data_IF_396840181125
#
_entry.id   IF_396840181125
#
_cell.length_a   1.000
_cell.length_b   1.000
_cell.length_c   1.000
_cell.angle_alpha   90.00
_cell.angle_beta   90.00
_cell.angle_gamma   90.00
#
_symmetry.space_group_name_H-M   'P 1'
#
loop_
_entity.id
_entity.type
_entity.pdbx_description
1 polymer ?
#
# COMPACT_ATOMS: atom_id res chain seq x y z
N UNK A 1 10.24 -10.75 0.55
CA UNK A 1 10.11 -11.61 1.64
C UNK A 1 9.46 -11.99 2.61
N UNK A 2 9.61 -12.72 3.70
CA UNK A 2 8.84 -12.36 5.08
C UNK A 2 9.53 -10.91 5.78
N UNK A 3 8.55 -11.39 7.16
CA UNK A 3 8.55 -10.40 8.03
C UNK A 3 9.46 -10.83 9.42
N UNK A 4 10.44 -10.31 9.26
CA UNK A 4 11.06 -10.76 10.94
C UNK A 4 10.37 -9.65 11.28
N UNK A 5 10.36 -10.32 13.28
CA UNK A 5 10.07 -9.46 14.37
C UNK A 5 10.79 -8.42 14.59
N UNK A 6 10.58 -7.19 14.72
CA UNK A 6 11.75 -6.33 15.39
C UNK A 6 12.20 -6.37 16.97
N UNK A 7 12.65 -7.76 17.23
CA UNK A 7 12.77 -7.14 18.81
C UNK A 7 14.51 -7.94 18.76
N UNK A 8 14.74 -7.05 20.27
CA UNK A 8 16.62 -7.16 20.59
C UNK A 8 16.84 -8.74 20.83
N UNK A 9 17.57 -9.12 20.37
CA UNK A 9 18.41 -10.60 20.40
C UNK A 9 17.12 -11.84 19.96
N UNK A 10 15.70 -11.08 19.50
CA UNK A 10 15.25 -12.44 19.21
C UNK A 10 14.11 -12.73 20.63
N UNK A 11 14.37 -12.10 21.41
CA UNK A 11 13.87 -12.12 22.84
C UNK A 11 12.37 -11.51 22.87
N UNK A 12 11.51 -12.41 23.00
CA UNK A 12 9.68 -12.08 23.26
C UNK A 12 9.63 -12.57 24.49
N UNK A 13 9.03 -11.77 25.60
CA UNK A 13 8.50 -11.95 26.73
C UNK A 13 6.42 -12.50 26.86
N UNK A 14 6.34 -13.23 27.57
CA UNK A 14 4.65 -13.51 27.53
C UNK A 14 4.70 -14.94 27.17
N UNK A 15 3.10 -14.81 26.41
CA UNK A 15 2.53 -15.99 26.11
C UNK A 15 3.07 -17.00 25.03
N UNK A 16 3.51 -18.54 24.81
CA UNK A 16 3.97 -18.94 23.87
C UNK A 16 3.43 -18.42 22.50
N UNK A 17 2.61 -18.07 22.35
CA UNK A 17 1.77 -17.91 21.08
C UNK A 17 2.26 -16.74 20.64
N UNK A 18 2.93 -15.65 21.22
CA UNK A 18 3.54 -14.34 20.94
C UNK A 18 4.94 -15.04 20.53
N UNK A 19 5.57 -16.15 20.05
CA UNK A 19 7.07 -16.05 20.46
C UNK A 19 7.18 -16.09 19.22
N UNK A 20 7.05 -16.30 18.04
CA UNK A 20 6.98 -15.94 16.73
C UNK A 20 7.93 -14.63 16.38
N UNK A 21 9.02 -15.08 15.65
CA UNK A 21 9.91 -14.19 15.02
C UNK A 21 10.19 -14.56 13.18
N UNK A 22 10.35 -15.42 12.46
CA UNK A 22 11.01 -15.46 11.45
C UNK A 22 9.91 -15.61 10.23
N UNK A 23 9.10 -16.51 10.45
CA UNK A 23 7.76 -16.89 9.90
C UNK A 23 6.74 -16.35 9.91
N UNK A 24 6.51 -14.89 10.56
CA UNK A 24 5.88 -13.69 10.57
C UNK A 24 5.66 -13.46 9.10
N UNK A 25 4.30 -13.08 8.45
CA UNK A 25 4.27 -12.65 7.21
C UNK A 25 3.84 -11.11 7.51
N UNK A 26 4.02 -10.15 6.39
CA UNK A 26 3.34 -8.84 6.19
C UNK A 26 1.89 -8.39 6.17
N UNK A 27 0.86 -8.07 6.87
CA UNK A 27 -0.32 -7.71 6.41
C UNK A 27 -0.35 -7.10 5.04
N UNK A 28 0.55 -5.99 4.90
CA UNK A 28 0.80 -5.54 3.64
C UNK A 28 1.13 -6.02 2.46
N UNK A 29 0.85 -6.09 1.59
CA UNK A 29 1.58 -6.30 0.06
C UNK A 29 3.06 -5.53 -0.12
N UNK A 30 3.98 -6.25 -0.95
CA UNK A 30 4.86 -5.61 -1.46
C UNK A 30 4.58 -4.84 -2.25
N UNK A 31 3.64 -4.78 -3.13
CA UNK A 31 2.76 -3.45 -4.05
C UNK A 31 2.68 -2.28 -3.11
N UNK A 32 1.72 -2.61 -2.24
CA UNK A 32 1.76 -1.49 -1.16
C UNK A 32 2.48 -1.11 -0.72
N UNK A 33 3.83 -1.42 0.08
CA UNK A 33 5.03 -1.09 0.47
C UNK A 33 5.50 -0.07 -0.42
N UNK A 34 5.66 -0.94 -1.83
CA UNK A 34 6.39 0.14 -2.76
C UNK A 34 5.52 1.94 -2.91
N UNK A 35 4.58 1.37 -3.23
CA UNK A 35 3.42 2.56 -3.30
C UNK A 35 3.72 3.94 -2.16
N UNK A 36 3.91 3.15 -1.27
CA UNK A 36 3.86 4.27 0.39
C UNK A 36 5.34 4.74 0.20
N UNK A 37 6.62 3.42 -0.07
CA UNK A 37 7.55 4.34 -0.65
C UNK A 37 7.70 6.05 -1.34
N UNK A 38 7.14 5.53 -2.59
CA UNK A 38 7.52 6.78 -3.65
C UNK A 38 6.43 7.62 -3.38
N UNK A 39 5.61 7.80 -2.12
CA UNK A 39 4.28 8.47 -2.17
C UNK A 39 4.70 9.50 -0.69
N UNK A 40 5.38 8.88 0.01
CA UNK A 40 6.71 9.34 0.99
C UNK A 40 7.59 9.88 0.35
N UNK A 41 8.44 9.90 -0.62
CA UNK A 41 9.76 10.60 -0.91
C UNK A 41 9.11 11.56 -1.99
N UNK A 42 8.11 11.60 -2.75
CA UNK A 42 7.76 12.52 -3.67
C UNK A 42 6.41 12.85 -3.18
N UNK A 43 6.23 13.45 -2.26
CA UNK A 43 5.28 13.84 -1.53
C UNK A 43 4.22 14.93 -1.48
N UNK A 44 4.98 15.85 -2.62
CA UNK A 44 4.07 16.79 -3.54
C UNK A 44 3.04 16.34 -4.27
N UNK A 45 3.93 15.15 -5.11
CA UNK A 45 2.73 14.09 -5.93
C UNK A 45 1.45 13.42 -5.64
N UNK A 46 0.47 12.82 -6.50
CA UNK A 46 -0.48 11.59 -5.54
C UNK A 46 -0.12 10.35 -6.63
N UNK A 47 0.19 9.14 -5.87
CA UNK A 47 -0.20 8.31 -6.14
C UNK A 47 -1.48 7.46 -6.87
N UNK A 48 -1.39 7.32 -7.99
CA UNK A 48 -2.94 7.16 -8.83
C UNK A 48 -3.01 5.38 -8.56
N UNK A 49 -1.64 4.60 -8.59
CA UNK A 49 -1.62 3.01 -8.79
C UNK A 49 -0.38 2.90 -9.33
N UNK A 50 0.02 1.77 -9.44
CA UNK A 50 1.00 0.90 -9.83
C UNK A 50 0.97 -0.35 -10.26
N UNK A 51 2.40 -1.00 -11.06
CA UNK A 51 2.04 -2.32 -11.23
C UNK A 51 3.31 -2.98 -11.59
N UNK A 52 3.74 -4.51 -11.84
CA UNK A 52 4.60 -5.25 -11.66
C UNK A 52 5.47 -5.32 -12.84
N UNK A 53 6.45 -4.82 -12.64
CA UNK A 53 7.53 -4.95 -13.66
C UNK A 53 8.79 -6.52 -14.06
N UNK A 54 8.87 -6.63 -12.80
CA UNK A 54 9.61 -7.85 -12.48
C UNK A 54 9.98 -8.22 -11.51
N UNK A 55 11.13 -9.30 -11.20
CA UNK A 55 11.34 -9.86 -9.84
C UNK A 55 13.04 -10.70 -10.33
N UNK A 56 13.55 -10.41 -9.05
CA UNK A 56 14.99 -11.60 -9.47
C UNK A 56 14.47 -11.69 -7.59
N UNK A 57 15.71 -12.66 -7.13
CA UNK A 57 15.50 -13.82 -6.17
C UNK A 57 15.50 -12.60 -4.46
N UNK A 58 15.95 -11.84 -4.72
CA UNK A 58 15.69 -10.64 -3.27
C UNK A 58 14.87 -9.70 -4.14
N UNK A 59 14.44 -8.74 -4.85
CA UNK A 59 13.78 -7.84 -5.19
C UNK A 59 12.37 -7.90 -6.15
N UNK A 60 11.56 -7.37 -5.76
CA UNK A 60 10.26 -7.06 -6.54
C UNK A 60 10.40 -5.55 -7.11
N UNK A 61 10.40 -5.11 -8.63
CA UNK A 61 10.13 -3.77 -9.22
C UNK A 61 8.59 -3.62 -9.78
N UNK A 62 8.49 -2.64 -9.18
CA UNK A 62 7.27 -2.21 -9.41
C UNK A 62 7.43 -0.53 -9.82
N UNK A 63 6.94 -0.20 -10.95
CA UNK A 63 6.16 1.25 -12.01
C UNK A 63 5.09 1.54 -10.85
N UNK A 64 5.29 2.96 -10.53
CA UNK A 64 4.04 3.61 -9.58
C UNK A 64 4.04 4.77 -10.56
N UNK A 65 2.32 4.89 -10.61
CA UNK A 65 1.84 5.94 -11.55
C UNK A 65 1.37 7.04 -10.82
N UNK A 66 1.92 8.04 -11.00
CA UNK A 66 1.92 9.42 -9.55
C UNK A 66 1.52 10.94 -10.60
N UNK A 67 0.69 11.21 -10.25
CA UNK A 67 0.48 12.49 -10.81
C UNK A 67 0.39 14.19 -9.84
N UNK A 68 0.68 14.84 -10.75
CA UNK A 68 0.77 15.90 -10.05
C UNK A 68 -0.58 17.28 -10.02
N UNK A 69 -0.75 16.93 -8.75
CA UNK A 69 -2.19 18.26 -8.59
C UNK A 69 -2.13 19.49 -9.02
N UNK A 70 -0.77 20.25 -9.06
CA UNK A 70 -0.48 21.83 -9.15
C UNK A 70 -0.16 22.03 -10.91
N UNK A 71 -0.16 20.71 -11.60
CA UNK A 71 0.00 21.28 -12.96
C UNK A 71 -1.61 21.16 -13.82
N UNK A 72 -1.80 21.84 -14.44
CA UNK A 72 -2.69 23.17 -15.39
C UNK A 72 -3.20 21.96 -15.74
N UNK A 73 -2.71 20.84 -16.59
CA UNK A 73 -3.48 19.64 -17.78
C UNK A 73 -4.51 19.08 -16.61
N UNK A 74 -4.24 18.44 -15.63
CA UNK A 74 -4.48 17.62 -14.60
C UNK A 74 -5.93 18.52 -14.05
N UNK A 75 -5.71 19.54 -13.45
CA UNK A 75 -6.88 20.26 -12.69
C UNK A 75 -8.05 20.74 -13.72
N UNK A 76 -7.53 21.02 -15.09
CA UNK A 76 -8.99 20.92 -16.77
C UNK A 76 -8.93 19.84 -16.38
N UNK A 77 -8.46 18.86 -16.59
CA UNK A 77 -9.25 17.36 -17.25
C UNK A 77 -10.00 17.12 -16.27
N UNK A 78 -11.64 16.82 -16.79
CA UNK A 78 -12.66 16.43 -15.93
C UNK A 78 -12.39 14.76 -15.59
N UNK A 79 -11.49 14.15 -15.88
CA UNK A 79 -11.59 12.73 -16.34
C UNK A 79 -10.38 12.38 -14.42
N UNK A 80 -9.60 13.24 -14.54
CA UNK A 80 -8.68 13.03 -13.57
C UNK A 80 -8.75 13.90 -12.84
N UNK A 81 -8.99 15.27 -13.00
CA UNK A 81 -9.21 16.31 -11.75
C UNK A 81 -9.42 16.52 -10.33
N UNK A 82 -10.22 14.99 -9.94
CA UNK A 82 -10.73 14.37 -9.40
C UNK A 82 -9.57 14.19 -7.81
N UNK A 83 -8.49 13.72 -8.48
CA UNK A 83 -6.96 13.44 -7.08
C UNK A 83 -6.65 14.92 -6.76
N UNK A 84 -6.95 15.97 -7.29
CA UNK A 84 -6.27 17.22 -6.94
C UNK A 84 -6.99 17.48 -5.48
N UNK A 85 -7.88 17.60 -5.20
CA UNK A 85 -9.17 17.45 -3.95
C UNK A 85 -8.40 17.01 -2.96
N UNK A 86 -7.97 17.64 -1.48
CA UNK A 86 -7.25 17.44 -0.61
C UNK A 86 -7.83 16.43 0.11
N UNK A 87 -8.73 15.67 -0.51
CA UNK A 87 -9.73 14.29 0.10
C UNK A 87 -8.69 13.63 -0.54
N UNK A 88 -7.99 13.55 -1.36
CA UNK A 88 -7.32 12.45 -2.17
C UNK A 88 -5.92 12.49 -1.88
N UNK A 89 -5.35 13.40 -0.43
CA UNK A 89 -3.82 12.90 -0.39
C UNK A 89 -3.69 12.01 0.15
N UNK A 90 -2.31 11.52 -0.14
CA UNK A 90 -1.62 10.45 0.81
C UNK A 90 -2.96 8.89 0.74
N UNK A 91 -3.72 8.57 -0.32
CA UNK A 91 -4.54 7.37 -1.10
C UNK A 91 -3.50 6.07 -0.55
N UNK A 92 -2.30 6.13 -1.07
CA UNK A 92 -1.00 5.04 -0.46
C UNK A 92 -1.58 4.52 0.84
N UNK A 93 -0.90 5.77 1.69
CA UNK A 93 -0.87 5.28 3.01
C UNK A 93 -2.26 4.65 3.95
N UNK A 94 -3.26 5.10 3.38
CA UNK A 94 -5.00 4.92 3.49
C UNK A 94 -5.41 3.57 2.81
N UNK A 95 -4.53 2.89 1.88
CA UNK A 95 -5.08 2.00 1.48
C UNK A 95 -5.99 2.13 0.32
N UNK A 96 -6.28 3.12 0.14
CA UNK A 96 -7.42 3.47 -1.09
C UNK A 96 -6.78 3.11 -2.33
N UNK A 97 -5.64 2.99 -2.80
CA UNK A 97 -5.32 2.87 -4.15
C UNK A 97 -5.51 1.31 -4.21
N UNK A 98 -5.61 0.44 -5.71
CA UNK A 98 -6.13 -0.70 -6.13
C UNK A 98 -5.47 -1.96 -5.23
N UNK A 99 -3.86 -1.78 -4.97
CA UNK A 99 -3.81 -2.70 -4.43
C UNK A 99 -4.21 -2.61 -2.77
N UNK A 100 -4.43 -1.67 -2.32
CA UNK A 100 -4.96 -1.26 -0.75
C UNK A 100 -6.14 -1.81 -0.96
N UNK A 101 -7.15 -1.61 -1.64
CA UNK A 101 -8.66 -2.17 -1.62
C UNK A 101 -8.25 -3.94 -1.62
N UNK A 102 -7.32 -4.34 -2.24
CA UNK A 102 -7.05 -5.69 -2.58
C UNK A 102 -6.46 -6.28 -1.04
N UNK A 103 -5.68 -5.96 -0.66
CA UNK A 103 -5.11 -6.02 1.21
C UNK A 103 -6.01 -6.08 1.73
N UNK A 104 -7.12 -4.88 2.43
CA UNK A 104 -7.98 -4.45 3.04
C UNK A 104 -9.31 -6.23 2.71
N UNK A 105 -9.31 -6.27 1.50
CA UNK A 105 -10.70 -7.79 1.34
C UNK A 105 -11.45 -6.72 0.94
N UNK A 106 -11.22 -5.55 0.16
CA UNK A 106 -12.95 -4.80 -0.50
C UNK A 106 -13.35 -5.78 -2.08
N UNK A 107 -12.17 -5.84 -2.25
CA UNK A 107 -12.52 -6.29 -3.91
C UNK A 107 -13.31 -7.68 -3.63
N UNK A 108 -14.02 -8.29 -2.79
CA UNK A 108 -15.00 -9.29 -2.44
C UNK A 108 -16.21 -8.76 -2.23
N UNK A 109 -17.42 -8.99 -2.80
CA UNK A 109 -18.86 -8.73 -2.20
C UNK A 109 -19.39 -10.36 -1.73
N UNK A 110 -20.63 -9.94 -1.08
CA UNK A 110 -21.45 -10.82 -0.49
C UNK A 110 -20.72 -11.40 0.90
N UNK A 111 -21.32 -12.72 1.59
CA UNK A 111 -21.67 -13.16 2.60
C UNK A 111 -20.07 -13.35 3.10
N UNK A 112 -19.63 -13.45 2.50
CA UNK A 112 -17.74 -13.56 2.73
C UNK A 112 -17.28 -12.61 2.96
N UNK A 113 -17.80 -11.26 3.06
CA UNK A 113 -17.38 -10.09 3.19
C UNK A 113 -17.43 -8.98 4.02
N UNK A 114 -18.98 -9.45 5.03
CA UNK A 114 -19.77 -9.13 5.94
C UNK A 114 -18.65 -7.96 6.68
N UNK A 115 -17.96 -8.71 7.43
CA UNK A 115 -17.23 -8.40 8.22
C UNK A 115 -16.01 -7.70 8.09
N UNK A 116 -16.12 -7.34 6.97
CA UNK A 116 -15.20 -6.16 6.22
C UNK A 116 -15.44 -5.37 5.44
N UNK A 117 -16.93 -4.86 5.24
CA UNK A 117 -17.02 -3.99 4.74
C UNK A 117 -17.68 -2.80 5.93
N UNK A 118 -17.38 -1.36 5.36
CA UNK A 118 -17.66 -0.70 6.21
C UNK A 118 -19.34 -0.49 6.40
#
# INVERSE_FOLDING_TARGET
>A
GGRKRPVQKGCVYGKPVNQGIRKLKAARTHREVAEERVGRKCSNLRVLNSYWVGQDASYKFFEIILVDPAHKAIRRDPRINWICSGKHKHRENRGLTSIGKKSRGLRRKGNKSTNRRP
#
